data_IF_644681478823
#
_entry.id   IF_644681478823
#
_cell.length_a   1.000
_cell.length_b   1.000
_cell.length_c   1.000
_cell.angle_alpha   90.00
_cell.angle_beta   90.00
_cell.angle_gamma   90.00
#
_symmetry.space_group_name_H-M   'P 1'
#
loop_
_entity.id
_entity.type
_entity.pdbx_description
1 polymer ?
#
# COMPACT_ATOMS: atom_id res chain seq x y z
N UNK A 1 -6.64 -0.36 17.52
CA UNK A 1 -6.02 0.45 17.83
C UNK A 1 -7.54 1.32 18.45
N UNK A 2 -7.49 1.83 19.94
CA UNK A 2 -8.19 2.33 20.46
C UNK A 2 -8.63 3.88 20.36
N UNK A 3 -9.50 4.73 20.11
CA UNK A 3 -9.91 6.06 19.92
C UNK A 3 -9.38 6.52 21.01
N UNK A 4 -8.21 7.53 20.69
CA UNK A 4 -6.84 8.76 21.37
C UNK A 4 -5.77 7.73 21.00
N UNK A 5 -5.40 6.74 20.84
CA UNK A 5 -4.08 6.61 20.23
C UNK A 5 -3.20 7.27 19.31
N UNK A 6 -2.28 7.96 19.90
CA UNK A 6 -1.60 8.61 18.95
C UNK A 6 -1.46 8.70 17.84
N UNK A 7 -0.75 6.89 17.69
CA UNK A 7 -0.69 6.17 16.46
C UNK A 7 -1.39 6.38 15.36
N UNK A 8 -2.80 6.07 16.15
CA UNK A 8 -4.43 5.98 15.13
C UNK A 8 -4.80 7.61 14.50
N UNK A 9 -4.59 8.31 15.38
CA UNK A 9 -4.77 9.89 14.85
C UNK A 9 -4.42 10.24 13.95
N UNK A 10 -2.96 10.04 13.95
CA UNK A 10 -1.94 10.15 12.86
C UNK A 10 -2.40 9.23 11.51
N UNK A 11 -2.27 7.87 11.53
CA UNK A 11 -2.77 7.44 10.45
C UNK A 11 -4.24 7.85 9.62
N UNK A 12 -5.08 8.05 10.83
CA UNK A 12 -6.78 8.50 10.33
C UNK A 12 -6.49 9.92 9.35
N UNK A 13 -5.63 10.94 10.10
CA UNK A 13 -5.50 12.35 9.65
C UNK A 13 -4.55 12.08 8.17
N UNK A 14 -3.51 10.67 7.52
CA UNK A 14 -3.00 10.82 6.72
C UNK A 14 -3.81 10.26 5.49
N UNK A 15 -4.51 9.07 6.01
CA UNK A 15 -6.03 8.68 5.38
C UNK A 15 -6.93 9.57 4.45
N UNK A 16 -7.56 10.22 5.24
CA UNK A 16 -8.10 11.67 4.93
C UNK A 16 -7.10 12.47 4.22
N UNK A 17 -6.27 13.41 4.59
CA UNK A 17 -5.36 14.04 3.45
C UNK A 17 -5.01 13.19 2.47
N UNK A 18 -4.68 12.06 1.98
CA UNK A 18 -4.40 11.08 0.89
C UNK A 18 -5.94 10.73 0.07
N UNK A 19 -7.15 11.12 0.63
CA UNK A 19 -8.15 10.87 -0.31
C UNK A 19 -8.46 12.04 -1.27
N UNK A 20 -8.30 11.26 -2.79
CA UNK A 20 -8.60 12.07 -4.33
C UNK A 20 -9.91 11.50 -4.70
N UNK A 21 -11.01 11.09 -3.89
CA UNK A 21 -11.98 10.91 -4.91
C UNK A 21 -12.96 11.75 -5.66
N UNK A 22 -13.21 12.22 -6.68
CA UNK A 22 -13.56 13.10 -7.40
C UNK A 22 -15.14 12.28 -7.50
N UNK A 23 -16.13 12.57 -6.74
CA UNK A 23 -17.52 12.16 -6.41
C UNK A 23 -18.09 11.10 -5.08
N UNK A 24 -17.02 11.08 -4.34
CA UNK A 24 -17.30 10.40 -2.88
C UNK A 24 -16.69 11.06 -1.54
N UNK A 25 -17.28 11.03 -0.62
CA UNK A 25 -16.78 11.50 0.66
C UNK A 25 -16.12 10.17 1.66
N UNK A 26 -15.23 10.06 2.02
CA UNK A 26 -14.95 9.03 2.70
C UNK A 26 -16.13 9.49 3.68
N UNK A 27 -16.42 7.73 3.80
CA UNK A 27 -17.47 7.63 5.15
C UNK A 27 -16.94 7.90 6.15
N UNK A 28 -16.98 6.47 7.25
CA UNK A 28 -16.52 6.46 8.57
C UNK A 28 -15.56 5.86 8.64
N UNK A 29 -14.53 6.02 9.08
CA UNK A 29 -13.52 5.18 9.38
C UNK A 29 -13.98 3.74 10.47
N UNK A 30 -13.59 2.82 10.48
CA UNK A 30 -14.58 2.01 11.06
C UNK A 30 -13.76 1.46 12.21
N UNK A 31 -11.95 1.36 11.35
CA UNK A 31 -11.31 0.47 12.70
C UNK A 31 -9.85 0.69 12.07
N UNK A 32 -8.98 1.05 13.04
CA UNK A 32 -7.82 1.37 12.82
C UNK A 32 -6.97 0.15 13.36
N UNK A 33 -6.21 -1.35 12.31
CA UNK A 33 -5.60 -2.22 13.36
C UNK A 33 -3.91 -1.88 13.14
N UNK A 34 -3.42 -2.11 13.98
CA UNK A 34 -1.77 -2.46 13.48
C UNK A 34 -1.62 -3.88 13.44
N UNK A 35 -0.72 -3.30 12.43
CA UNK A 35 0.08 -5.00 11.52
C UNK A 35 1.14 -4.91 12.68
N UNK A 36 1.18 -6.69 13.58
CA UNK A 36 2.29 -6.84 14.21
C UNK A 36 2.81 -7.70 13.44
N UNK A 37 4.24 -7.58 12.38
CA UNK A 37 4.86 -7.99 11.77
C UNK A 37 6.04 -9.13 12.84
N UNK A 38 6.21 -10.41 12.12
CA UNK A 38 7.06 -11.16 12.49
C UNK A 38 8.80 -10.97 12.79
N UNK A 39 9.84 -11.14 13.39
CA UNK A 39 10.84 -10.79 13.77
C UNK A 39 11.47 -10.49 12.61
N UNK A 40 11.21 -12.02 11.73
CA UNK A 40 12.41 -12.22 9.75
C UNK A 40 11.36 -11.36 8.94
N UNK A 41 10.37 -11.06 9.27
CA UNK A 41 9.32 -10.11 8.43
C UNK A 41 10.37 -8.27 8.25
N UNK A 42 10.44 -8.64 9.38
CA UNK A 42 11.19 -6.96 9.90
C UNK A 42 12.89 -7.05 9.15
N UNK A 43 13.24 -8.11 9.19
CA UNK A 43 14.55 -7.97 9.10
C UNK A 43 14.80 -8.23 7.62
N UNK A 44 14.34 -8.87 6.72
CA UNK A 44 14.21 -9.48 5.36
C UNK A 44 13.55 -7.60 5.00
N UNK A 45 12.73 -6.97 5.32
CA UNK A 45 12.61 -5.40 5.18
C UNK A 45 13.82 -4.84 5.66
N UNK A 46 14.58 -4.45 6.34
CA UNK A 46 15.78 -3.65 7.04
C UNK A 46 16.94 -3.78 5.95
N UNK A 47 16.88 -5.55 5.93
CA UNK A 47 18.14 -5.83 4.40
C UNK A 47 17.45 -5.52 3.73
N UNK A 48 16.52 -5.26 3.13
CA UNK A 48 16.59 -4.99 1.98
C UNK A 48 17.00 -3.44 1.45
N UNK A 49 16.40 -2.67 2.96
CA UNK A 49 16.67 -1.20 2.66
C UNK A 49 17.83 -1.14 2.60
N UNK A 50 18.75 -1.54 3.46
CA UNK A 50 20.49 -1.83 3.90
C UNK A 50 21.21 -1.81 2.04
N UNK A 51 20.52 -3.14 1.64
CA UNK A 51 20.67 -3.64 0.19
C UNK A 51 20.63 -2.24 -0.79
N UNK A 52 19.31 -1.65 -1.08
CA UNK A 52 19.01 -0.40 -1.59
C UNK A 52 20.40 0.45 -1.60
N UNK A 53 20.36 0.68 -0.27
CA UNK A 53 21.12 2.07 0.07
C UNK A 53 22.55 1.77 -0.54
N UNK A 54 23.35 0.88 -0.18
CA UNK A 54 24.46 0.42 -0.53
C UNK A 54 24.24 0.23 -2.34
N UNK A 55 23.51 0.20 -2.88
CA UNK A 55 23.34 0.11 -4.51
C UNK A 55 23.27 1.56 -5.38
N UNK A 56 22.67 2.51 -4.20
CA UNK A 56 22.55 3.95 -4.84
C UNK A 56 23.85 4.65 -4.44
N UNK A 57 24.65 4.51 -3.44
CA UNK A 57 25.85 4.65 -2.66
C UNK A 57 27.21 4.42 -4.36
N UNK A 58 27.05 2.97 -4.55
CA UNK A 58 28.23 3.17 -5.46
C UNK A 58 27.68 3.50 -6.59
N UNK A 59 26.10 3.89 -7.07
CA UNK A 59 25.97 4.86 -8.28
C UNK A 59 26.07 5.98 -7.96
N UNK A 60 26.75 6.74 -6.85
CA UNK A 60 26.45 8.03 -6.66
C UNK A 60 27.17 9.14 -7.63
N UNK A 61 28.08 8.12 -8.32
CA UNK A 61 28.96 9.02 -9.85
C UNK A 61 27.26 9.32 -10.74
N UNK A 62 26.16 8.85 -10.93
CA UNK A 62 25.47 8.71 -11.75
C UNK A 62 23.81 9.83 -11.07
N UNK A 63 23.97 10.96 -10.41
CA UNK A 63 22.69 11.53 -9.83
C UNK A 63 21.75 10.58 -8.94
N UNK A 64 22.07 9.72 -8.40
CA UNK A 64 21.41 9.41 -7.81
C UNK A 64 20.70 10.37 -7.06
N UNK A 65 18.99 9.66 -5.99
CA UNK A 65 18.12 10.73 -5.26
C UNK A 65 18.54 10.57 -4.30
N UNK A 66 19.17 11.30 -3.34
CA UNK A 66 19.87 11.44 -2.11
C UNK A 66 19.23 10.64 -0.95
N UNK A 67 17.93 10.60 -1.16
CA UNK A 67 16.89 9.70 -0.14
C UNK A 67 17.26 8.11 -0.19
N UNK A 68 17.69 7.92 -1.48
CA UNK A 68 17.90 6.55 -1.76
C UNK A 68 18.80 5.98 -1.25
N UNK A 69 19.73 6.72 -0.37
CA UNK A 69 21.02 6.50 -0.24
C UNK A 69 20.81 6.67 1.43
N UNK A 70 19.70 7.72 1.53
CA UNK A 70 19.76 7.92 3.14
C UNK A 70 18.88 7.32 3.73
N UNK A 71 18.00 6.93 3.26
CA UNK A 71 16.49 5.61 3.45
C UNK A 71 16.28 4.39 2.60
N UNK A 72 16.86 4.46 1.78
CA UNK A 72 16.18 3.51 0.47
C UNK A 72 15.17 4.45 -0.23
N UNK A 73 15.14 5.94 0.52
CA UNK A 73 13.75 6.39 -0.70
C UNK A 73 12.28 6.01 -0.40
N UNK A 74 12.87 5.56 0.97
CA UNK A 74 11.36 5.17 1.67
C UNK A 74 10.14 5.73 1.52
N UNK A 75 8.85 5.21 1.64
CA UNK A 75 7.33 5.93 1.11
C UNK A 75 6.68 5.47 2.03
N UNK A 76 5.50 6.06 2.52
CA UNK A 76 4.14 5.84 3.28
C UNK A 76 3.16 5.62 1.72
N UNK A 77 2.81 4.61 1.31
CA UNK A 77 1.75 4.02 0.73
C UNK A 77 1.23 2.78 0.95
N UNK A 78 -0.07 3.08 -0.07
CA UNK A 78 -1.19 2.14 0.31
C UNK A 78 -1.57 1.12 -0.31
N UNK A 79 -2.10 0.15 -0.04
CA UNK A 79 -2.32 -1.37 -1.12
C UNK A 79 -4.22 -1.21 -0.55
N UNK A 80 -4.43 -0.92 -1.44
CA UNK A 80 -6.42 -0.89 -1.64
C UNK A 80 -6.93 -2.71 -1.48
N UNK A 81 -8.04 -3.07 -1.06
CA UNK A 81 -8.15 -4.29 -0.97
C UNK A 81 -9.53 -4.59 -0.05
N UNK A 82 -10.18 -5.61 0.30
CA UNK A 82 -11.65 -5.64 1.04
C UNK A 82 -11.09 -6.77 2.65
N UNK A 83 -12.16 -6.42 3.37
CA UNK A 83 -12.19 -7.58 4.15
C UNK A 83 -13.27 -7.99 4.23
N UNK A 84 -13.25 -9.38 4.98
CA UNK A 84 -14.15 -10.69 5.11
C UNK A 84 -14.98 -11.02 6.97
N UNK A 85 -13.66 -10.60 6.80
CA UNK A 85 -13.58 -11.06 8.19
C UNK A 85 -13.71 -10.34 9.58
N UNK A 86 -14.71 -9.26 9.17
CA UNK A 86 -14.55 -8.25 10.20
C UNK A 86 -16.54 -8.06 10.56
N UNK A 87 -16.64 -8.98 11.44
CA UNK A 87 -17.95 -8.35 12.17
C UNK A 87 -18.49 -7.16 13.05
N UNK A 88 -19.03 -6.48 13.48
CA UNK A 88 -19.53 -5.50 14.03
C UNK A 88 -18.73 -5.12 15.44
N UNK A 89 -18.77 -6.64 15.69
CA UNK A 89 -18.69 -6.62 17.23
C UNK A 89 -17.53 -7.00 18.52
N UNK A 90 -16.35 -7.57 17.39
CA UNK A 90 -15.52 -8.12 18.12
C UNK A 90 -14.21 -7.13 18.49
N UNK A 91 -14.01 -6.76 19.75
CA UNK A 91 -13.16 -5.63 19.84
C UNK A 91 -11.59 -6.13 19.35
N UNK A 92 -11.26 -6.93 19.70
CA UNK A 92 -9.62 -7.94 19.11
C UNK A 92 -9.79 -8.46 18.41
N UNK A 93 -9.08 -8.35 17.31
CA UNK A 93 -9.06 -9.23 16.52
C UNK A 93 -7.40 -10.40 16.81
N UNK A 94 -7.95 -11.65 17.32
CA UNK A 94 -6.47 -12.71 17.66
C UNK A 94 -5.49 -13.29 16.62
N UNK A 95 -6.06 -12.96 15.53
CA UNK A 95 -5.33 -13.48 14.25
C UNK A 95 -5.86 -13.56 12.64
N UNK A 96 -5.29 -13.57 11.65
CA UNK A 96 -5.26 -13.67 10.10
C UNK A 96 -6.59 -15.22 10.38
N UNK A 97 -7.61 -14.55 9.64
CA UNK A 97 -8.77 -15.40 9.35
C UNK A 97 -8.10 -16.07 8.05
N UNK A 98 -8.91 -17.34 7.71
CA UNK A 98 -9.07 -18.44 6.75
C UNK A 98 -9.52 -18.32 5.21
N UNK A 99 -10.33 -17.14 5.44
CA UNK A 99 -10.88 -16.95 4.45
C UNK A 99 -10.59 -16.28 2.80
N UNK A 100 -10.46 -17.08 1.94
CA UNK A 100 -10.22 -16.81 0.74
C UNK A 100 -10.66 -15.25 -0.04
N UNK A 101 -11.61 -14.82 0.27
CA UNK A 101 -12.22 -13.94 -0.13
C UNK A 101 -11.82 -12.84 0.84
N UNK A 102 -10.95 -12.57 1.82
CA UNK A 102 -10.62 -11.69 2.78
C UNK A 102 -9.08 -11.07 2.22
N UNK A 103 -9.25 -10.20 1.61
CA UNK A 103 -8.38 -9.78 1.28
C UNK A 103 -6.74 -9.37 1.62
N UNK A 104 -7.20 -8.39 3.00
CA UNK A 104 -6.44 -8.00 3.99
C UNK A 104 -5.78 -9.39 4.35
N UNK A 105 -6.05 -10.63 4.79
CA UNK A 105 -5.64 -11.81 5.67
C UNK A 105 -4.92 -12.42 4.27
N UNK A 106 -5.44 -12.09 3.04
CA UNK A 106 -4.68 -12.76 2.45
C UNK A 106 -2.65 -12.13 2.38
N UNK A 107 -3.04 -10.85 1.94
CA UNK A 107 -1.94 -10.13 1.46
C UNK A 107 -0.73 -10.40 3.08
N UNK A 108 -1.42 -10.14 4.08
CA UNK A 108 -0.15 -9.98 5.38
C UNK A 108 0.06 -11.40 5.40
N UNK A 109 -1.04 -12.45 5.36
CA UNK A 109 -0.79 -14.10 5.34
C UNK A 109 0.57 -14.42 4.59
N UNK A 110 0.61 -14.11 3.11
CA UNK A 110 1.40 -13.95 2.24
C UNK A 110 2.61 -13.29 1.69
N UNK A 111 2.54 -12.11 2.86
CA UNK A 111 3.72 -11.07 2.74
C UNK A 111 3.74 -10.86 1.10
N UNK A 112 2.56 -10.36 0.46
CA UNK A 112 2.92 -9.71 -0.46
C UNK A 112 3.25 -10.75 -2.09
N UNK A 113 3.33 -11.90 -1.89
CA UNK A 113 4.05 -13.10 -2.82
C UNK A 113 2.86 -14.08 -3.20
N UNK A 114 1.52 -13.39 -3.40
CA UNK A 114 0.74 -13.84 -4.40
C UNK A 114 1.66 -14.27 -6.03
N UNK A 115 0.60 -15.06 -6.61
CA UNK A 115 1.23 -15.12 -7.80
C UNK A 115 0.80 -14.15 -9.05
N UNK A 116 -0.08 -13.43 -8.71
CA UNK A 116 -0.39 -12.03 -9.40
C UNK A 116 0.68 -10.93 -9.23
N UNK A 117 1.18 -10.81 -7.69
CA UNK A 117 2.03 -9.74 -7.71
C UNK A 117 3.46 -10.14 -7.69
N UNK A 118 3.87 -11.28 -7.53
CA UNK A 118 4.89 -11.51 -8.76
C UNK A 118 5.13 -11.81 -10.30
N UNK A 119 3.77 -12.21 -10.74
CA UNK A 119 4.02 -11.65 -12.35
C UNK A 119 3.74 -10.00 -12.46
N UNK A 120 2.67 -9.29 -12.13
CA UNK A 120 2.70 -8.05 -12.32
C UNK A 120 3.29 -6.71 -11.47
N UNK A 121 4.11 -7.36 -10.49
CA UNK A 121 4.48 -6.55 -9.24
C UNK A 121 3.82 -5.93 -8.18
N UNK A 122 4.09 -5.56 -7.22
CA UNK A 122 3.18 -5.19 -6.04
C UNK A 122 3.12 -3.63 -6.22
N UNK A 123 1.54 -3.46 -6.33
CA UNK A 123 0.46 -1.67 -6.68
C UNK A 123 0.52 -1.47 -5.61
N UNK A 124 1.47 -0.34 -5.42
CA UNK A 124 0.91 0.35 -4.52
C UNK A 124 0.91 2.26 -4.52
N UNK A 125 0.06 2.67 -4.14
CA UNK A 125 -1.22 3.97 -4.77
C UNK A 125 -0.39 4.74 -3.35
N UNK A 126 -0.15 6.16 -3.76
CA UNK A 126 -0.01 7.23 -3.22
C UNK A 126 -1.33 8.28 -2.27
N UNK A 127 -2.73 7.70 -2.89
CA UNK A 127 -4.10 7.91 -2.13
C UNK A 127 -4.24 6.81 -1.62
N UNK A 128 -5.01 6.77 -0.20
CA UNK A 128 -5.85 6.03 0.08
C UNK A 128 -6.89 5.29 -0.68
N UNK A 129 -7.43 5.53 -2.10
CA UNK A 129 -8.54 4.93 -2.76
C UNK A 129 -7.94 5.39 -4.11
N UNK A 130 -8.63 4.38 -5.12
CA UNK A 130 -8.68 4.98 -6.88
C UNK A 130 -10.31 5.47 -7.15
N UNK A 131 -10.69 6.03 -7.87
CA UNK A 131 -12.11 6.23 -8.26
C UNK A 131 -12.65 5.07 -8.51
N UNK A 132 -11.78 3.89 -9.23
CA UNK A 132 -12.06 2.79 -9.79
C UNK A 132 -12.45 1.58 -8.64
N UNK A 133 -11.97 1.88 -7.43
CA UNK A 133 -12.72 0.83 -6.38
C UNK A 133 -13.59 1.35 -5.57
N UNK A 134 -13.90 2.81 -5.73
CA UNK A 134 -15.07 3.34 -5.29
C UNK A 134 -16.10 2.89 -5.88
N UNK A 135 -16.24 2.09 -6.78
CA UNK A 135 -17.61 1.73 -7.60
C UNK A 135 -17.97 0.35 -7.62
N UNK A 136 -16.83 -0.39 -7.13
CA UNK A 136 -17.07 -2.23 -7.23
C UNK A 136 -16.88 -2.14 -5.30
N UNK A 137 -18.54 -2.10 -5.06
CA UNK A 137 -18.72 -3.02 -3.77
C UNK A 137 -18.57 -4.52 -4.59
N UNK A 138 -17.94 -5.54 -4.52
CA UNK A 138 -18.20 -7.06 -4.58
C UNK A 138 -18.85 -7.74 -3.52
N UNK A 139 -20.28 -7.95 -3.77
CA UNK A 139 -20.95 -8.92 -3.11
C UNK A 139 -19.87 -9.92 -3.01
N UNK A 140 -19.49 -11.01 -2.21
CA UNK A 140 -18.77 -12.01 -1.99
C UNK A 140 -20.17 -13.24 -2.54
N UNK A 141 -19.42 -14.44 -3.21
CA UNK A 141 -20.37 -15.08 -3.32
C UNK A 141 -21.26 -15.86 -2.07
N UNK A 142 -22.04 -15.91 -1.99
CA UNK A 142 -22.73 -16.57 -0.50
C UNK A 142 -23.43 -14.80 0.18
N UNK A 143 -23.61 -13.59 -0.53
CA UNK A 143 -23.85 -12.99 0.49
C UNK A 143 -23.44 -11.69 1.30
N UNK A 144 -22.32 -12.10 1.53
CA UNK A 144 -21.46 -11.76 2.95
C UNK A 144 -21.37 -10.20 1.80
N UNK A 145 -21.00 -9.29 2.97
CA UNK A 145 -20.69 -7.55 2.28
C UNK A 145 -19.56 -7.54 2.93
N UNK A 146 -18.77 -7.36 1.48
CA UNK A 146 -17.14 -7.47 1.68
C UNK A 146 -16.86 -5.52 2.39
N UNK A 147 -15.97 -5.46 3.58
CA UNK A 147 -16.03 -4.34 3.60
C UNK A 147 -14.62 -2.93 2.87
N UNK A 148 -14.86 -2.43 2.48
CA UNK A 148 -13.36 -1.72 2.42
C UNK A 148 -12.54 -1.26 2.96
N UNK A 149 -10.94 -1.96 2.82
CA UNK A 149 -9.94 -1.98 3.65
C UNK A 149 -8.60 -1.81 2.53
N UNK A 150 -7.75 -0.64 3.40
CA UNK A 150 -6.53 -0.49 2.95
C UNK A 150 -5.33 -0.62 3.61
N UNK A 151 -4.52 -1.10 3.44
CA UNK A 151 -3.14 -1.63 4.30
C UNK A 151 -2.41 -0.48 4.19
N UNK A 152 -1.77 -0.19 4.93
CA UNK A 152 -0.78 1.07 5.20
C UNK A 152 0.83 0.48 5.18
N UNK A 153 1.41 0.70 4.23
CA UNK A 153 2.22 0.21 4.12
C UNK A 153 3.86 0.93 4.09
N UNK A 154 4.47 1.04 4.73
CA UNK A 154 6.37 1.45 4.55
C UNK A 154 6.71 0.90 3.32
N UNK A 155 7.35 1.68 2.55
CA UNK A 155 7.51 1.05 1.12
C UNK A 155 9.15 1.55 0.63
N UNK A 156 9.86 0.70 0.42
CA UNK A 156 11.39 1.23 0.26
C UNK A 156 10.94 1.16 -1.68
N UNK A 157 11.08 2.24 -1.94
CA UNK A 157 10.85 2.61 -2.83
C UNK A 157 12.41 2.43 -4.30
N UNK A 158 13.56 2.57 -3.54
CA UNK A 158 14.62 2.93 -3.69
C UNK A 158 14.90 3.65 -5.16
N UNK A 159 15.59 3.43 -6.06
CA UNK A 159 15.37 3.88 -7.67
C UNK A 159 14.23 4.12 -8.27
N UNK A 160 13.57 4.44 -8.55
CA UNK A 160 12.08 4.75 -9.50
C UNK A 160 12.46 4.97 -11.22
N UNK A 161 11.95 4.31 -11.82
CA UNK A 161 11.87 4.26 -12.92
C UNK A 161 10.38 5.25 -13.23
N UNK A 162 10.55 6.00 -13.87
CA UNK A 162 9.21 6.80 -14.57
C UNK A 162 9.04 6.55 -15.46
N UNK A 163 8.17 5.62 -16.01
CA UNK A 163 7.25 5.60 -17.34
C UNK A 163 5.92 6.44 -17.88
N UNK A 164 6.71 6.87 -18.92
CA UNK A 164 5.36 7.72 -19.36
C UNK A 164 4.46 6.90 -20.45
N UNK A 165 3.20 7.16 -20.84
CA UNK A 165 2.42 6.52 -21.92
C UNK A 165 2.97 6.03 -23.31
N UNK A 166 4.13 7.10 -23.15
CA UNK A 166 4.78 7.21 -25.08
C UNK A 166 6.20 6.50 -24.48
N UNK A 167 6.28 5.45 -24.21
CA UNK A 167 7.29 4.23 -24.34
C UNK A 167 8.67 4.70 -23.93
N UNK A 168 9.00 6.48 -23.73
CA UNK A 168 10.51 6.43 -23.79
C UNK A 168 11.27 6.32 -22.33
N UNK A 169 12.16 5.50 -22.79
CA UNK A 169 13.04 5.21 -21.57
C UNK A 169 13.95 6.38 -21.40
N UNK A 170 13.59 6.44 -19.99
CA UNK A 170 15.00 7.50 -19.24
C UNK A 170 15.58 6.87 -17.87
N UNK A 171 16.38 6.13 -18.72
CA UNK A 171 17.25 4.90 -17.55
C UNK A 171 18.60 4.98 -17.74
N UNK A 172 19.87 5.36 -16.73
CA UNK A 172 20.48 4.71 -17.45
C UNK A 172 21.31 3.34 -16.75
N UNK A 173 22.50 2.92 -17.39
CA UNK A 173 22.82 1.90 -17.11
C UNK A 173 23.14 1.56 -15.89
N UNK A 174 22.31 0.85 -15.01
CA UNK A 174 22.45 0.82 -13.10
C UNK A 174 21.32 -0.06 -12.51
N UNK A 175 20.16 -0.57 -13.62
CA UNK A 175 19.03 -1.08 -12.78
C UNK A 175 17.92 -0.18 -12.17
N UNK A 176 16.74 -0.56 -11.90
CA UNK A 176 16.05 0.23 -10.70
C UNK A 176 15.02 -0.73 -10.00
N UNK A 177 15.03 -0.15 -8.76
CA UNK A 177 14.23 -0.88 -7.74
C UNK A 177 12.32 -0.54 -8.25
N UNK A 178 12.21 0.24 -8.18
CA UNK A 178 10.50 0.43 -8.67
C UNK A 178 10.23 1.12 -9.91
N UNK A 179 9.12 1.27 -9.96
CA UNK A 179 8.54 1.65 -11.47
C UNK A 179 7.27 2.64 -11.11
N UNK A 180 7.27 4.21 -11.44
CA UNK A 180 6.12 4.76 -11.57
C UNK A 180 5.27 4.92 -12.86
N UNK A 181 4.15 4.67 -12.85
CA UNK A 181 3.55 5.27 -13.96
C UNK A 181 2.71 6.43 -13.67
N UNK A 182 2.89 7.59 -14.66
CA UNK A 182 2.04 8.42 -15.14
C UNK A 182 1.65 8.54 -15.87
N UNK A 183 -0.05 8.94 -15.92
CA UNK A 183 -1.05 8.49 -16.98
C UNK A 183 -2.39 8.44 -16.47
N UNK A 184 -2.42 7.67 -14.92
CA UNK A 184 -3.55 7.39 -14.22
C UNK A 184 -4.79 8.86 -14.16
N UNK A 185 -5.88 8.87 -13.61
CA UNK A 185 -6.67 9.62 -13.10
C UNK A 185 -5.87 10.44 -11.89
N UNK A 186 -5.36 10.05 -11.17
CA UNK A 186 -4.32 10.77 -9.98
C UNK A 186 -3.53 10.73 -10.21
N UNK A 187 -2.82 11.96 -11.38
CA UNK A 187 -2.27 12.13 -11.85
C UNK A 187 -0.48 13.33 -11.12
N UNK A 188 -1.05 13.31 -9.56
CA UNK A 188 0.28 13.80 -9.15
C UNK A 188 0.89 13.57 -8.29
N UNK A 189 0.84 12.10 -8.26
CA UNK A 189 1.22 10.90 -7.35
C UNK A 189 1.74 9.90 -7.75
N UNK A 190 1.24 9.12 -8.66
CA UNK A 190 1.74 8.08 -9.45
C UNK A 190 1.30 6.55 -8.88
N UNK A 191 0.81 5.53 -9.73
CA UNK A 191 1.14 4.29 -8.88
C UNK A 191 2.49 3.85 -9.02
N UNK A 192 2.77 3.42 -8.03
CA UNK A 192 4.49 2.82 -7.31
C UNK A 192 4.19 1.20 -7.63
N UNK A 193 4.77 0.36 -8.58
CA UNK A 193 4.94 -0.85 -8.46
C UNK A 193 6.25 -1.21 -8.09
N UNK A 194 6.26 -2.54 -6.84
CA UNK A 194 7.74 -3.01 -6.63
C UNK A 194 7.36 -4.30 -7.47
N UNK A 195 8.68 -4.80 -7.51
CA UNK A 195 8.86 -6.30 -7.86
C UNK A 195 9.48 -7.15 -6.60
N UNK A 196 9.83 -6.31 -5.29
CA UNK A 196 10.41 -7.50 -4.22
C UNK A 196 9.61 -7.10 -2.82
N UNK A 197 8.66 -8.33 -2.54
CA UNK A 197 8.06 -7.90 -1.67
C UNK A 197 8.91 -7.57 -0.02
N UNK A 198 10.14 -8.25 -0.27
CA UNK A 198 11.03 -7.53 0.75
C UNK A 198 10.95 -5.83 0.87
N UNK A 199 10.56 -4.90 0.06
CA UNK A 199 10.41 -4.29 -0.33
C UNK A 199 8.96 -3.43 0.57
N UNK A 200 8.10 -4.23 1.46
CA UNK A 200 7.08 -3.45 1.11
C UNK A 200 6.54 -4.13 2.89
N UNK A 201 6.42 -3.66 3.34
CA UNK A 201 6.35 -3.35 5.04
C UNK A 201 4.72 -3.06 5.74
N UNK A 202 4.07 -4.18 5.46
CA UNK A 202 2.81 -3.47 6.33
C UNK A 202 2.46 -3.09 7.95
N UNK A 203 2.21 -1.84 8.20
CA UNK A 203 2.20 -1.36 9.12
C UNK A 203 0.64 -1.17 10.08
N UNK A 204 -0.20 -0.96 9.22
CA UNK A 204 -1.43 -0.64 9.77
C UNK A 204 -2.41 -1.06 8.55
N UNK A 205 -4.04 -1.47 9.27
CA UNK A 205 -4.90 -1.71 8.39
C UNK A 205 -6.14 -0.66 8.60
N UNK A 206 -6.84 0.02 7.51
CA UNK A 206 -7.74 0.83 7.66
C UNK A 206 -8.80 0.30 7.08
N UNK A 207 -9.91 0.06 8.09
CA UNK A 207 -11.47 -0.43 7.80
C UNK A 207 -12.41 0.66 7.42
N UNK A 208 -13.15 0.76 6.29
CA UNK A 208 -13.81 2.09 6.25
C UNK A 208 -15.26 1.98 5.11
N UNK A 209 -15.84 3.31 5.58
CA UNK A 209 -17.23 2.94 4.28
C UNK A 209 -17.11 4.34 3.71
N UNK A 210 -17.70 4.04 2.33
CA UNK A 210 -17.78 5.09 1.74
C UNK A 210 -19.27 5.07 1.51
N UNK A 211 -19.48 6.65 1.74
CA UNK A 211 -20.96 6.95 1.23
C UNK A 211 -20.81 7.74 -0.59
N UNK A 212 -21.89 7.48 -0.99
CA UNK A 212 -22.49 8.18 -2.22
C UNK A 212 -22.43 9.64 -1.76
N UNK A 213 -21.74 10.33 -2.32
CA UNK A 213 -21.97 12.18 -2.28
C UNK A 213 -23.48 12.12 -2.95
N UNK A 214 -24.35 12.57 -1.95
CA UNK A 214 -26.03 13.17 -2.31
C UNK A 214 -26.02 14.21 -2.91
N UNK A 215 -26.25 13.35 -4.33
CA UNK A 215 -26.40 15.01 -5.58
C UNK A 215 -27.28 15.71 -5.36
#
# INVERSE_FOLDING_TARGET
LSVGDTSRNIIEMIFRATWLSPGSSIGKIERVLKVNNSPETLERFEQYRETVKSRAEMLQQQKGNPRSVADGNELLRFHSTNMACCPALTEKLSGLCRNAQCGVCRVIQSGFTTDEMKRNGIRMTATGVTGEEVLVSKKAEGGIRLKRAVVVCRVIAGRVLSVSERGSYVGGDGGFDSLVVKGGLCSKWGDLYVSNPSAVLPCFVIVYSCKPKAV
#
